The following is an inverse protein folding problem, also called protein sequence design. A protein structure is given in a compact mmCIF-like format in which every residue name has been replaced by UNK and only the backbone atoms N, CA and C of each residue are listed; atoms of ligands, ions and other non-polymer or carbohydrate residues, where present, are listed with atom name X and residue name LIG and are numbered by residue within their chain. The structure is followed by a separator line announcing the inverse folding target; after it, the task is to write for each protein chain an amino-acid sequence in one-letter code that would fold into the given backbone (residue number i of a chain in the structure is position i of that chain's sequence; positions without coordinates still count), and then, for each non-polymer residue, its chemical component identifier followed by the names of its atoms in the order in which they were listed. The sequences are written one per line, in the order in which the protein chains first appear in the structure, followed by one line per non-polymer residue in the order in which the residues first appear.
data_IF_641703626965
#
_entry.id   IF_641703626965
#
_cell.length_a   1.000
_cell.length_b   1.000
_cell.length_c   1.000
_cell.angle_alpha   90.00
_cell.angle_beta   90.00
_cell.angle_gamma   90.00
#
_symmetry.space_group_name_H-M   'P 1'
#
loop_
_entity.id
_entity.type
_entity.pdbx_description
1 polymer ?
#
# COMPACT_ATOMS: atom_id res chain seq x y z
N UNK A 1 -28.36 -31.52 4.37
CA UNK A 1 -27.34 -30.85 5.08
C UNK A 1 -27.10 -31.00 6.55
N UNK A 2 -25.84 -31.60 7.29
CA UNK A 2 -25.93 -31.36 8.88
C UNK A 2 -25.13 -30.67 9.52
N UNK A 3 -25.57 -30.63 10.64
CA UNK A 3 -24.89 -29.59 11.43
C UNK A 3 -23.28 -29.30 11.13
N UNK A 4 -22.59 -30.12 11.45
CA UNK A 4 -21.22 -30.47 11.12
C UNK A 4 -20.77 -29.66 9.95
N UNK A 5 -21.47 -30.31 8.36
CA UNK A 5 -21.65 -29.25 7.33
C UNK A 5 -21.74 -28.10 7.07
N UNK A 6 -22.83 -27.53 8.18
CA UNK A 6 -22.74 -25.90 8.20
C UNK A 6 -22.01 -25.31 9.33
N UNK A 7 -20.84 -25.80 10.15
CA UNK A 7 -19.96 -25.55 10.77
C UNK A 7 -19.06 -25.58 9.97
N UNK A 8 -18.09 -26.75 9.31
CA UNK A 8 -17.60 -26.48 8.24
C UNK A 8 -17.60 -25.18 7.88
N UNK A 9 -18.86 -25.25 6.65
CA UNK A 9 -18.99 -24.21 5.87
C UNK A 9 -18.86 -22.64 6.49
N UNK A 10 -19.30 -22.53 7.63
CA UNK A 10 -19.36 -21.18 8.42
C UNK A 10 -17.81 -20.61 8.55
N UNK A 11 -16.68 -21.67 9.01
CA UNK A 11 -15.53 -21.42 9.30
C UNK A 11 -14.83 -21.46 8.08
N UNK A 12 -15.06 -22.12 6.85
CA UNK A 12 -14.41 -21.99 5.41
C UNK A 12 -14.54 -20.17 5.11
N UNK A 13 -15.90 -19.86 5.00
CA UNK A 13 -16.27 -18.39 5.19
C UNK A 13 -15.20 -17.59 6.03
N UNK A 14 -15.51 -18.02 7.46
CA UNK A 14 -14.67 -17.01 8.30
C UNK A 14 -13.24 -16.78 7.64
N UNK A 15 -13.12 -18.17 7.31
CA UNK A 15 -11.20 -18.18 6.69
C UNK A 15 -11.12 -17.21 5.43
N UNK A 16 -12.28 -17.54 4.10
CA UNK A 16 -12.01 -16.76 2.82
C UNK A 16 -11.93 -15.49 3.38
N UNK A 17 -12.71 -14.92 4.34
CA UNK A 17 -13.02 -13.25 4.53
C UNK A 17 -11.68 -12.89 5.43
N UNK A 18 -11.06 -13.14 6.16
CA UNK A 18 -9.95 -12.85 6.63
C UNK A 18 -9.05 -13.01 6.09
N UNK A 19 -8.94 -13.62 5.09
CA UNK A 19 -7.77 -13.96 3.94
C UNK A 19 -7.84 -12.58 3.11
N UNK A 20 -9.35 -11.92 2.88
CA UNK A 20 -9.67 -10.81 2.29
C UNK A 20 -8.67 -9.77 2.75
N UNK A 21 -9.49 -9.76 4.08
CA UNK A 21 -8.45 -8.70 4.83
C UNK A 21 -7.49 -8.60 4.50
N UNK A 22 -6.59 -9.24 5.25
CA UNK A 22 -5.13 -9.11 5.16
C UNK A 22 -4.37 -9.11 3.61
N UNK A 23 -5.15 -10.05 2.61
CA UNK A 23 -5.18 -8.85 1.36
C UNK A 23 -5.16 -7.56 1.29
N UNK A 24 -6.27 -7.00 1.38
CA UNK A 24 -6.81 -5.54 1.62
C UNK A 24 -5.70 -4.71 2.91
N UNK A 25 -5.53 -5.02 3.74
CA UNK A 25 -4.60 -4.87 4.86
C UNK A 25 -2.72 -4.81 4.49
N UNK A 26 -2.33 -5.93 3.10
CA UNK A 26 -1.21 -5.90 2.82
C UNK A 26 -0.84 -4.98 1.25
N UNK A 27 -2.30 -4.77 1.21
CA UNK A 27 -2.69 -3.46 -0.20
C UNK A 27 -2.09 -2.41 0.36
N UNK A 28 -2.58 -2.03 1.04
CA UNK A 28 -2.69 -0.59 2.30
C UNK A 28 -1.40 -0.27 2.97
N UNK A 29 -0.48 -0.95 3.57
CA UNK A 29 1.04 -1.72 3.72
C UNK A 29 1.64 -0.98 2.57
N UNK A 30 1.76 -1.78 1.36
CA UNK A 30 2.63 -1.88 0.55
C UNK A 30 2.65 -0.70 -0.28
N UNK A 31 1.54 -0.29 -0.78
CA UNK A 31 1.01 0.90 -1.10
C UNK A 31 1.67 2.44 -0.62
N UNK A 32 0.98 2.46 0.70
CA UNK A 32 1.54 3.48 1.48
C UNK A 32 3.33 3.60 1.56
N UNK A 33 3.71 2.13 2.03
CA UNK A 33 5.51 1.94 2.47
C UNK A 33 5.97 2.60 1.27
N UNK A 34 5.79 2.36 -0.24
CA UNK A 34 6.58 2.31 -1.44
C UNK A 34 6.30 4.22 -1.75
N UNK A 35 5.31 4.22 -1.68
CA UNK A 35 4.70 6.31 -1.77
C UNK A 35 5.44 6.92 -0.43
N UNK A 36 5.55 6.16 0.73
CA UNK A 36 6.08 7.12 1.69
C UNK A 36 7.58 7.58 1.65
N UNK A 37 8.32 5.81 1.05
CA UNK A 37 9.41 6.01 0.86
C UNK A 37 10.02 6.94 0.06
N UNK A 38 9.07 6.88 -1.35
CA UNK A 38 9.53 8.13 -2.46
C UNK A 38 9.43 9.35 -2.04
N UNK A 39 8.41 10.02 -0.91
CA UNK A 39 8.39 11.06 0.05
C UNK A 39 9.62 11.44 0.87
N UNK A 40 10.20 10.27 1.21
CA UNK A 40 11.49 10.76 2.33
C UNK A 40 12.56 10.92 1.29
N UNK A 41 12.50 10.03 0.13
CA UNK A 41 13.81 9.58 -0.51
C UNK A 41 14.20 11.51 -1.76
N UNK A 42 13.06 11.33 -1.97
CA UNK A 42 13.01 12.75 -2.99
C UNK A 42 12.65 14.02 -2.36
N UNK A 43 11.80 14.13 -1.40
CA UNK A 43 11.34 15.34 -1.07
C UNK A 43 11.56 15.62 0.77
N UNK A 44 12.44 14.51 1.24
CA UNK A 44 12.95 14.72 2.74
C UNK A 44 11.46 14.91 4.07
N UNK A 45 10.43 14.21 3.64
CA UNK A 45 9.51 13.83 4.29
C UNK A 45 9.71 13.19 5.22
N UNK A 46 9.89 13.19 6.53
CA UNK A 46 10.41 12.58 7.69
C UNK A 46 9.26 12.20 8.44
N UNK A 47 9.65 11.69 9.97
CA UNK A 47 8.15 11.10 11.19
C UNK A 47 7.15 12.50 11.28
N UNK A 48 7.51 13.41 11.08
CA UNK A 48 6.24 14.60 11.31
C UNK A 48 5.25 14.35 10.22
N UNK A 49 5.68 14.72 8.88
CA UNK A 49 4.88 14.90 7.63
C UNK A 49 4.12 13.60 7.46
N UNK A 50 4.96 12.73 8.25
CA UNK A 50 4.40 11.83 7.84
C UNK A 50 2.94 10.72 8.80
N UNK A 51 3.48 11.45 10.24
CA UNK A 51 2.49 11.81 11.47
C UNK A 51 1.05 12.38 11.23
N UNK A 52 1.64 13.53 9.92
CA UNK A 52 0.55 14.66 10.03
C UNK A 52 -0.45 14.05 8.75
N UNK A 53 0.11 12.95 7.67
CA UNK A 53 -0.58 12.45 6.52
C UNK A 53 -1.49 11.55 7.08
N UNK A 54 -1.30 10.50 8.11
CA UNK A 54 -1.71 9.77 8.90
C UNK A 54 -3.12 10.12 9.72
N UNK A 55 -3.16 11.16 10.34
CA UNK A 55 -3.89 11.89 10.70
C UNK A 55 -5.39 12.03 9.94
N UNK A 56 -5.06 11.89 8.62
CA UNK A 56 -6.11 12.31 7.69
C UNK A 56 -7.29 10.70 7.47
N UNK A 57 -5.86 9.79 7.41
CA UNK A 57 -6.52 8.43 7.74
C UNK A 57 -8.22 8.23 8.41
N UNK A 58 -7.78 9.00 9.67
CA UNK A 58 -8.66 8.89 10.92
C UNK A 58 -9.99 9.83 10.31
N UNK A 59 -10.18 10.28 9.45
CA UNK A 59 -11.18 11.27 9.10
C UNK A 59 -11.77 11.09 7.67
N UNK A 60 -11.19 9.59 6.92
CA UNK A 60 -12.06 9.37 6.01
C UNK A 60 -13.41 8.95 6.34
N UNK A 61 -14.11 8.43 7.16
CA UNK A 61 -15.39 8.10 7.54
C UNK A 61 -16.28 9.49 7.47
N UNK A 62 -15.98 10.42 7.76
CA UNK A 62 -16.65 11.66 7.54
C UNK A 62 -16.85 11.65 6.05
N UNK A 63 -16.27 11.33 4.98
CA UNK A 63 -16.40 11.82 3.64
C UNK A 63 -17.93 11.11 3.49
N UNK A 64 -18.44 11.54 2.18
CA UNK A 64 -19.43 10.91 1.69
C UNK A 64 -19.12 9.58 0.88
N UNK A 65 -19.76 8.46 0.53
CA UNK A 65 -20.03 7.39 -0.09
C UNK A 65 -19.56 7.65 -1.69
N UNK A 66 -17.92 7.29 -2.37
CA UNK A 66 -17.84 7.59 -3.19
C UNK A 66 -16.72 8.63 -3.31
N UNK A 67 -16.74 9.00 -2.48
CA UNK A 67 -15.71 10.55 -2.46
C UNK A 67 -14.51 10.11 -2.97
N UNK A 68 -13.72 9.17 -3.21
CA UNK A 68 -12.00 8.83 -3.81
C UNK A 68 -12.32 8.93 -5.15
N UNK A 69 -13.69 8.39 -5.70
CA UNK A 69 -13.74 8.93 -7.72
C UNK A 69 -13.57 10.11 -7.45
N UNK A 70 -14.43 11.27 -6.93
CA UNK A 70 -14.08 12.42 -7.11
C UNK A 70 -13.15 13.24 -6.80
N UNK A 71 -12.03 12.50 -5.94
CA UNK A 71 -10.45 13.29 -5.56
C UNK A 71 -10.04 12.99 -6.78
N UNK A 72 -9.95 11.56 -7.47
CA UNK A 72 -9.64 10.89 -8.02
C UNK A 72 -9.41 11.59 -9.23
N UNK A 73 -10.53 11.77 -9.99
CA UNK A 73 -11.38 12.76 -10.98
C UNK A 73 -10.62 14.17 -10.64
N UNK A 74 -10.77 14.85 -9.65
CA UNK A 74 -9.80 16.25 -9.76
C UNK A 74 -8.35 16.50 -10.01
N UNK A 75 -8.06 15.23 -9.05
CA UNK A 75 -6.08 14.77 -9.17
C UNK A 75 -6.24 14.96 -10.68
N UNK A 76 -6.75 13.93 -11.50
CA UNK A 76 -6.46 13.22 -12.99
C UNK A 76 -6.54 15.08 -13.69
N UNK A 77 -7.25 16.31 -13.68
CA UNK A 77 -7.27 17.64 -13.90
C UNK A 77 -5.84 18.21 -13.52
N UNK A 78 -5.06 17.69 -12.34
CA UNK A 78 -3.96 18.53 -11.77
C UNK A 78 -2.45 16.84 -12.12
N UNK A 79 -2.81 16.46 -12.64
CA UNK A 79 -1.42 15.57 -13.49
C UNK A 79 -1.43 14.24 -12.65
N UNK A 80 -2.00 13.76 -12.19
CA UNK A 80 -2.58 12.62 -11.67
C UNK A 80 -2.76 11.48 -12.73
N UNK A 81 -2.01 10.46 -13.36
CA UNK A 81 -2.60 9.28 -14.30
C UNK A 81 -3.12 8.48 -13.79
N UNK A 82 -4.81 8.05 -13.51
CA UNK A 82 -5.31 7.22 -13.10
C UNK A 82 -5.36 5.55 -13.76
N UNK A 83 -4.84 5.65 -14.79
CA UNK A 83 -4.47 4.49 -15.92
C UNK A 83 -2.86 4.28 -14.84
N UNK A 84 -2.54 5.10 -14.79
CA UNK A 84 -1.00 4.35 -14.66
C UNK A 84 -1.37 3.69 -12.70
N UNK A 85 -1.97 4.62 -12.25
CA UNK A 85 -2.31 4.36 -10.62
C UNK A 85 -3.08 3.09 -10.83
N UNK A 86 -3.88 1.98 -11.67
CA UNK A 86 -4.52 1.27 -11.97
C UNK A 86 -3.48 0.11 -12.60
N UNK A 87 -2.82 0.53 -13.07
CA UNK A 87 -1.72 -0.73 -13.89
C UNK A 87 -0.76 -1.07 -12.20
N UNK A 88 0.00 0.18 -11.70
CA UNK A 88 0.73 -0.50 -10.02
C UNK A 88 -0.35 -0.92 -9.60
N UNK A 89 -1.54 -0.82 -9.09
CA UNK A 89 -2.34 -1.50 -8.12
C UNK A 89 -2.44 -2.91 -8.87
N UNK A 90 -2.78 -3.26 -10.33
CA UNK A 90 -2.98 -4.36 -10.60
C UNK A 90 -1.94 -6.03 -10.50
N UNK A 91 -0.50 -4.97 -10.62
CA UNK A 91 0.68 -5.67 -10.60
C UNK A 91 0.85 -5.89 -9.02
N UNK A 92 0.95 -4.56 -8.03
CA UNK A 92 1.10 -5.32 -6.87
C UNK A 92 -0.18 -5.58 -6.05
N UNK A 93 -1.17 -6.15 -6.52
CA UNK A 93 -2.12 -7.32 -6.30
C UNK A 93 -1.80 -8.77 -6.99
N UNK A 94 -1.31 -8.61 -7.91
CA UNK A 94 -1.00 -9.87 -8.12
C UNK A 94 0.42 -10.23 -7.39
N UNK A 95 1.14 -9.99 -6.70
CA UNK A 95 2.19 -9.81 -5.84
C UNK A 95 1.84 -10.37 -4.66
N UNK A 96 0.68 -9.49 -4.00
CA UNK A 96 0.16 -10.17 -2.61
C UNK A 96 -0.59 -11.05 -3.06
N UNK A 97 -1.41 -11.34 -3.78
CA UNK A 97 -2.37 -12.34 -3.94
C UNK A 97 -2.15 -13.88 -4.76
N UNK A 98 -0.91 -13.99 -5.44
CA UNK A 98 -0.82 -14.94 -6.04
C UNK A 98 -1.12 -15.35 -6.95
N UNK A 99 -1.13 -16.53 -7.60
CA UNK A 99 -1.99 -17.78 -8.27
C UNK A 99 -3.80 -17.85 -7.71
N UNK A 100 -4.10 -17.12 -6.81
CA UNK A 100 -5.41 -16.92 -6.53
C UNK A 100 -6.70 -17.31 -7.35
N UNK A 101 -7.42 -17.75 -7.36
CA UNK A 101 -8.96 -17.65 -8.27
C UNK A 101 -10.25 -16.96 -7.32
N UNK A 102 -9.90 -16.30 -6.55
CA UNK A 102 -10.45 -15.53 -5.68
C UNK A 102 -10.85 -14.18 -6.15
N UNK A 103 -11.71 -14.10 -6.75
CA UNK A 103 -11.83 -12.66 -7.76
C UNK A 103 -12.09 -11.53 -6.72
N UNK A 104 -12.91 -12.04 -5.39
CA UNK A 104 -12.77 -10.56 -4.30
C UNK A 104 -12.44 -10.64 -3.53
N UNK A 105 -10.85 -11.15 -3.38
CA UNK A 105 -9.63 -11.11 -2.78
C UNK A 105 -8.68 -10.27 -3.87
N UNK A 106 -9.05 -11.02 -4.95
CA UNK A 106 -8.22 -9.40 -5.90
C UNK A 106 -8.51 -8.32 -6.14
N UNK A 107 -9.81 -8.58 -6.34
CA UNK A 107 -10.62 -6.79 -6.30
C UNK A 107 -9.92 -5.88 -5.23
N UNK A 108 -10.79 -6.55 -4.32
CA UNK A 108 -10.59 -5.64 -2.69
C UNK A 108 -9.33 -5.50 -2.87
N UNK A 109 -8.41 -6.38 -3.05
CA UNK A 109 -6.58 -6.06 -2.49
C UNK A 109 -6.51 -4.55 -3.63
N UNK A 110 -6.74 -4.72 -4.61
CA UNK A 110 -6.49 -3.84 -5.75
C UNK A 110 -6.78 -2.26 -5.77
N UNK A 111 -8.35 -2.70 -5.11
CA UNK A 111 -8.91 -1.16 -4.86
C UNK A 111 -8.36 -0.46 -3.60
N UNK A 112 -8.20 -1.12 -2.66
CA UNK A 112 -7.42 -0.53 -1.42
C UNK A 112 -5.82 0.10 -1.65
N UNK A 113 -5.36 -0.45 -2.79
CA UNK A 113 -3.80 0.08 -3.40
C UNK A 113 -4.12 1.08 -4.38
N UNK A 114 -5.10 1.13 -4.59
CA UNK A 114 -5.31 2.27 -6.09
C UNK A 114 -5.98 3.64 -5.12
N UNK A 115 -7.08 3.08 -4.21
CA UNK A 115 -7.70 3.84 -3.28
C UNK A 115 -6.18 4.98 -2.25
N UNK A 116 -5.64 3.68 -1.74
CA UNK A 116 -4.51 4.45 -1.06
C UNK A 116 -3.67 5.62 -1.69
N UNK A 117 -3.14 5.29 -2.75
CA UNK A 117 -2.54 6.18 -3.28
C UNK A 117 -3.01 7.63 -3.59
N UNK A 118 -4.83 7.72 -4.18
CA UNK A 118 -5.51 8.62 -4.25
C UNK A 118 -5.72 9.63 -2.79
N UNK A 119 -5.83 8.64 -1.84
CA UNK A 119 -5.69 9.54 -0.31
C UNK A 119 -4.36 10.48 -0.44
N UNK A 120 -3.30 9.69 -0.46
CA UNK A 120 -1.94 10.54 -0.10
C UNK A 120 -1.92 11.72 -1.31
N UNK A 121 -2.20 11.18 -2.74
CA UNK A 121 -2.09 12.27 -3.39
C UNK A 121 -2.94 13.47 -3.02
N UNK A 122 -4.02 13.25 -2.24
CA UNK A 122 -4.97 14.06 -2.57
C UNK A 122 -4.27 15.02 -1.10
N UNK A 123 -3.95 14.56 -0.15
CA UNK A 123 -3.20 15.29 0.57
C UNK A 123 -1.93 16.15 0.34
N UNK A 124 -1.40 15.56 -0.67
CA UNK A 124 -0.06 16.11 -1.01
C UNK A 124 -0.55 17.63 -1.61
N UNK A 125 -1.99 17.34 -2.39
CA UNK A 125 -2.76 18.20 -3.05
C UNK A 125 -3.07 19.43 -2.34
N UNK A 126 -3.97 18.84 -1.00
CA UNK A 126 -4.74 19.82 -0.47
C UNK A 126 -4.25 20.45 1.07
N UNK A 127 -3.05 19.80 1.63
CA UNK A 127 -2.60 20.12 2.64
C UNK A 127 -1.08 21.10 2.14
N UNK A 128 -0.41 20.09 1.16
CA UNK A 128 1.16 21.08 0.95
C UNK A 128 0.87 21.60 -0.54
N UNK A 129 0.02 21.77 -0.56
CA UNK A 129 -0.29 22.47 -1.93
C UNK A 129 0.48 22.14 -3.12
N UNK A 130 0.78 20.76 -3.05
CA UNK A 130 1.57 19.97 -4.43
C UNK A 130 0.44 20.53 -5.80
N UNK A 131 1.41 20.76 -6.58
CA UNK A 131 0.28 20.78 -8.57
C UNK A 131 1.42 19.58 -9.05
N UNK A 132 0.61 19.61 -10.26
CA UNK A 132 0.78 18.86 -11.32
C UNK A 132 2.23 18.57 -11.68
N UNK A 133 3.12 19.27 -11.83
CA UNK A 133 4.73 18.61 -11.72
C UNK A 133 5.15 17.79 -10.74
N UNK A 134 5.00 18.01 -8.85
CA UNK A 134 5.71 17.69 -8.09
C UNK A 134 4.29 15.96 -7.98
N UNK A 135 2.94 16.04 -8.65
CA UNK A 135 2.50 14.81 -8.32
C UNK A 135 3.00 14.22 -9.15
N UNK A 136 2.70 14.52 -10.71
CA UNK A 136 3.23 13.31 -11.50
C UNK A 136 4.85 12.83 -11.20
N UNK A 137 5.69 13.88 -10.94
CA UNK A 137 7.40 13.26 -10.14
C UNK A 137 6.87 12.25 -9.26
N UNK A 138 6.14 12.32 -8.40
CA UNK A 138 5.71 11.27 -7.09
C UNK A 138 5.28 10.35 -7.79
N UNK A 139 4.13 10.33 -8.95
CA UNK A 139 3.83 8.98 -9.51
C UNK A 139 4.53 8.36 -9.87
N UNK A 140 5.73 8.61 -11.45
CA UNK A 140 6.95 8.38 -11.78
C UNK A 140 7.65 7.61 -10.80
N UNK A 141 8.15 8.30 -9.48
CA UNK A 141 8.69 7.86 -8.57
C UNK A 141 8.11 6.47 -7.92
N UNK A 142 6.89 6.49 -7.59
CA UNK A 142 6.26 5.41 -7.33
C UNK A 142 5.87 4.11 -8.19
N UNK A 143 5.86 4.17 -9.44
CA UNK A 143 6.22 3.30 -10.34
C UNK A 143 7.30 2.58 -10.46
N UNK A 144 8.78 3.62 -10.37
CA UNK A 144 9.94 3.39 -10.36
C UNK A 144 10.00 2.00 -8.99
N UNK A 145 9.80 2.31 -8.35
CA UNK A 145 9.62 1.68 -6.46
C UNK A 145 8.79 -0.02 -6.87
N UNK A 146 7.81 0.22 -7.18
CA UNK A 146 7.00 -0.67 -7.54
C UNK A 146 7.84 -1.49 -9.00
N UNK A 147 8.38 -1.05 -9.56
CA UNK A 147 9.36 -1.62 -11.09
C UNK A 147 10.07 -2.97 -10.03
N UNK A 148 10.72 -2.59 -9.09
CA UNK A 148 12.05 -3.12 -8.29
C UNK A 148 11.44 -4.08 -7.57
N UNK A 149 10.71 -3.46 -6.76
CA UNK A 149 9.95 -4.17 -5.94
C UNK A 149 9.33 -5.53 -7.06
N UNK A 150 8.47 -5.74 -7.61
CA UNK A 150 8.41 -6.70 -8.74
C UNK A 150 9.56 -7.32 -9.26
N UNK A 151 10.54 -6.83 -9.73
CA UNK A 151 11.56 -7.38 -10.14
C UNK A 151 12.61 -8.11 -9.39
N UNK A 152 12.33 -8.23 -7.82
CA UNK A 152 12.91 -8.75 -6.35
C UNK A 152 13.63 -8.09 -6.33
N UNK A 153 14.10 -7.25 -6.99
CA UNK A 153 15.27 -6.16 -6.25
C UNK A 153 15.85 -6.00 -5.28
N UNK A 154 14.39 -5.51 -4.75
CA UNK A 154 14.56 -4.86 -3.44
C UNK A 154 12.83 -5.41 -2.73
N UNK A 155 12.91 -6.47 -1.77
CA UNK A 155 11.79 -7.12 -1.21
C UNK A 155 10.57 -5.89 -0.05
N UNK A 156 9.78 -5.56 -0.17
CA UNK A 156 9.18 -4.88 0.26
C UNK A 156 9.72 -4.88 2.01
N UNK A 157 9.50 -5.45 2.51
CA UNK A 157 10.42 -5.81 3.84
C UNK A 157 11.07 -4.65 4.00
N UNK A 158 12.62 -4.59 3.02
CA UNK A 158 13.35 -3.47 2.87
C UNK A 158 12.49 -1.99 2.97
N UNK A 159 12.14 -2.06 1.86
CA UNK A 159 11.18 -0.31 2.21
C UNK A 159 10.68 -0.01 3.83
N UNK A 160 9.77 -1.18 4.33
CA UNK A 160 9.03 -1.07 5.35
C UNK A 160 10.56 -0.60 6.25
N UNK A 161 11.19 -1.79 6.55
CA UNK A 161 12.68 -1.53 7.49
C UNK A 161 12.77 0.30 7.68
N UNK A 162 13.48 0.52 6.47
CA UNK A 162 13.84 1.64 6.09
C UNK A 162 12.99 2.71 6.56
N UNK A 163 11.84 2.88 6.25
CA UNK A 163 11.13 3.60 6.86
C UNK A 163 10.83 3.81 8.53
N UNK A 164 10.55 2.62 9.42
CA UNK A 164 10.58 2.27 10.65
C UNK A 164 11.45 2.65 11.23
N UNK A 165 13.06 2.50 10.82
CA UNK A 165 14.18 3.08 11.49
C UNK A 165 14.26 4.43 10.83
N UNK A 166 14.41 4.87 10.14
CA UNK A 166 14.17 6.40 9.49
C UNK A 166 13.24 7.53 10.03
N UNK A 167 11.95 6.73 10.12
CA UNK A 167 10.83 7.63 10.11
C UNK A 167 9.47 7.26 11.45
N UNK A 168 9.99 6.08 11.90
CA UNK A 168 9.52 5.56 13.47
C UNK A 168 7.88 5.11 12.54
N UNK A 169 7.78 4.43 11.37
CA UNK A 169 6.29 4.05 11.06
C UNK A 169 6.63 2.86 11.30
N UNK A 170 5.82 2.04 12.50
CA UNK A 170 5.39 0.73 12.63
C UNK A 170 4.38 0.04 11.79
N UNK A 171 5.15 -0.89 11.36
CA UNK A 171 4.36 -2.24 10.52
C UNK A 171 4.41 -3.52 11.39
N UNK A 172 2.86 -3.70 11.97
CA UNK A 172 2.59 -5.37 12.39
C UNK A 172 3.11 -6.36 11.60
N UNK A 173 3.22 -6.03 10.19
CA UNK A 173 3.14 -7.36 9.30
C UNK A 173 5.17 -7.38 9.38
N UNK A 174 5.48 -6.49 9.78
CA UNK A 174 7.33 -6.38 9.69
C UNK A 174 7.91 -7.20 10.90
N UNK A 175 7.04 -6.64 12.28
CA UNK A 175 7.33 -7.56 13.29
C UNK A 175 7.52 -8.76 13.52
N UNK A 176 6.02 -9.28 12.64
CA UNK A 176 5.57 -10.85 13.15
C UNK A 176 7.00 -11.22 11.60
N UNK A 177 7.00 -10.70 10.89
CA UNK A 177 8.14 -11.00 9.58
C UNK A 177 9.44 -11.05 10.29
N UNK A 178 9.79 -10.68 11.07
CA UNK A 178 11.36 -10.72 11.85
C UNK A 178 11.22 -11.53 12.92
N UNK A 179 10.18 -11.88 13.21
CA UNK A 179 9.91 -12.81 14.72
C UNK A 179 10.29 -14.13 13.79
N UNK A 180 10.06 -14.21 12.49
CA UNK A 180 10.20 -15.38 12.00
C UNK A 180 11.36 -16.08 10.97
N UNK A 181 11.94 -14.71 10.84
CA UNK A 181 13.02 -14.61 9.92
C UNK A 181 14.31 -14.03 10.31
N UNK A 182 14.51 -13.47 11.48
CA UNK A 182 15.37 -12.57 12.03
C UNK A 182 15.08 -10.78 11.41
N UNK A 183 16.56 -10.22 11.97
CA UNK A 183 16.01 -8.59 11.55
C UNK A 183 16.06 -8.56 10.24
N UNK A 184 15.66 -7.43 9.47
CA UNK A 184 15.65 -7.43 8.01
C UNK A 184 16.63 -6.34 7.73
N UNK A 185 17.93 -7.10 7.59
CA UNK A 185 19.48 -6.12 7.34
C UNK A 185 19.08 -4.89 5.70
N UNK A 186 19.03 -3.98 5.90
CA UNK A 186 18.97 -2.75 4.77
C UNK A 186 20.66 -2.14 5.00
N UNK A 187 21.36 -2.71 5.51
CA UNK A 187 23.06 -1.78 5.55
C UNK A 187 23.62 -2.63 4.45
N UNK A 188 23.56 -4.03 4.31
CA UNK A 188 24.30 -4.92 3.97
C UNK A 188 23.56 -5.84 2.81
N UNK A 189 22.34 -5.29 2.36
CA UNK A 189 21.56 -6.09 1.40
C UNK A 189 21.21 -7.22 1.70
N UNK A 190 20.44 -8.27 0.74
CA UNK A 190 20.33 -9.56 0.75
C UNK A 190 21.53 -10.38 0.19
N UNK A 191 22.94 -10.18 0.99
CA UNK A 191 23.43 -11.44 0.82
C UNK A 191 23.24 -12.57 1.80
N UNK A 192 22.27 -13.26 1.38
CA UNK A 192 21.81 -14.67 1.71
C UNK A 192 22.17 -14.71 0.64
N UNK A 193 22.75 -16.18 0.97
CA UNK A 193 22.85 -17.13 -0.21
C UNK A 193 22.09 -17.87 -0.80
N UNK A 194 21.41 -17.95 -2.08
CA UNK A 194 20.93 -18.77 -2.84
C UNK A 194 21.52 -19.61 -3.93
#
# INVERSE_FOLDING_TARGET
MNAISRALAKRDRARTELRREAGAESGTDWATTLLFSCLHDKYGFGRNRFAAMNDMWAHLDEFQEGFIFDWRDELCEHGFDRFLNERIAERMQKMITGRTRDLKLMAKTRDMIAGVAIVIFWTLYTKYKWRDKRLNDLQNCYKDKVYVLIHNEVPIWEFMKCLNVECNIDYPALEVYEKQNGPVDIYHGNRGAR
#
